data_IF_962350243156
#
_entry.id   IF_962350243156
#
_cell.length_a   1.000
_cell.length_b   1.000
_cell.length_c   1.000
_cell.angle_alpha   90.00
_cell.angle_beta   90.00
_cell.angle_gamma   90.00
#
_symmetry.space_group_name_H-M   'P 1'
#
loop_
_entity.id
_entity.type
_entity.pdbx_description
1 polymer ?
#
# COMPACT_ATOMS: atom_id res chain seq x y z
N UNK A 1 -18.56 -1.05 0.03
CA UNK A 1 -17.43 0.02 -0.76
C UNK A 1 -16.78 0.39 0.45
N UNK A 2 -15.35 1.06 0.39
CA UNK A 2 -14.29 1.32 1.00
C UNK A 2 -13.97 2.57 0.02
N UNK A 3 -13.49 3.73 1.13
CA UNK A 3 -12.53 4.83 0.08
C UNK A 3 -11.22 4.83 0.29
N UNK A 4 -10.78 4.83 -0.78
CA UNK A 4 -9.29 4.59 -1.24
C UNK A 4 -8.51 6.31 -1.49
N UNK A 5 -7.75 6.81 -0.62
CA UNK A 5 -7.56 8.63 -1.24
C UNK A 5 -5.49 8.08 -1.26
N UNK A 6 -5.51 8.46 -2.85
CA UNK A 6 -4.29 8.50 -3.40
C UNK A 6 -3.58 9.72 -3.10
N UNK A 7 -2.48 9.86 -2.35
CA UNK A 7 -1.75 11.19 -2.36
C UNK A 7 -0.25 11.09 -3.65
N UNK A 8 0.18 11.95 -4.32
CA UNK A 8 1.01 11.81 -5.43
C UNK A 8 1.29 13.28 -5.35
N UNK A 9 2.73 13.78 -4.84
CA UNK A 9 3.33 14.87 -5.24
C UNK A 9 2.69 15.44 -6.41
N UNK A 10 2.22 16.76 -5.84
CA UNK A 10 2.30 17.61 -7.30
C UNK A 10 0.82 17.49 -7.61
N UNK A 11 -0.15 16.63 -7.41
CA UNK A 11 -0.93 16.18 -8.31
C UNK A 11 -2.42 16.16 -6.85
N UNK A 12 -3.71 16.76 -7.35
CA UNK A 12 -4.91 17.01 -6.15
C UNK A 12 -5.03 15.01 -5.80
N UNK A 13 -5.37 15.55 -4.83
CA UNK A 13 -5.63 13.93 -4.05
C UNK A 13 -6.57 13.33 -4.86
N UNK A 14 -6.48 11.88 -5.39
CA UNK A 14 -7.37 10.68 -6.42
C UNK A 14 -8.29 10.02 -5.35
N UNK A 15 -9.15 9.92 -5.51
CA UNK A 15 -10.49 9.60 -4.53
C UNK A 15 -10.92 8.33 -5.18
N UNK A 16 -11.22 7.06 -5.04
CA UNK A 16 -12.15 6.27 -5.53
C UNK A 16 -12.65 5.09 -4.52
N UNK A 17 -13.67 4.44 -4.87
CA UNK A 17 -14.42 3.33 -4.34
C UNK A 17 -13.73 2.23 -4.64
N UNK A 18 -13.51 1.54 -3.30
CA UNK A 18 -13.41 0.20 -4.09
C UNK A 18 -14.18 -1.28 -3.19
N UNK A 19 -13.86 -2.44 -3.41
CA UNK A 19 -14.80 -3.47 -2.66
C UNK A 19 -14.54 -3.85 -1.42
N UNK A 20 -14.75 -3.86 -0.40
CA UNK A 20 -14.00 -3.88 1.07
C UNK A 20 -14.11 -5.90 0.87
N UNK A 21 -13.19 -6.27 1.25
CA UNK A 21 -12.10 -7.50 0.99
C UNK A 21 -11.67 -7.73 -0.05
N UNK A 22 -11.36 -6.82 -1.19
CA UNK A 22 -10.64 -6.84 -2.22
C UNK A 22 -8.97 -6.73 -1.76
N UNK A 23 -8.47 -6.53 -3.18
CA UNK A 23 -6.95 -6.72 -3.04
C UNK A 23 -6.54 -5.41 -3.29
N UNK A 24 -5.75 -4.40 -3.17
CA UNK A 24 -5.50 -3.12 -3.12
C UNK A 24 -4.81 -2.72 -4.62
N UNK A 25 -4.05 -3.78 -4.81
CA UNK A 25 -3.01 -4.08 -6.36
C UNK A 25 -4.04 -4.08 -7.14
N UNK A 26 -5.46 -4.17 -7.28
CA UNK A 26 -6.01 -4.68 -8.29
C UNK A 26 -6.72 -3.55 -8.58
N UNK A 27 -7.29 -2.55 -7.96
CA UNK A 27 -7.59 -1.25 -8.06
C UNK A 27 -5.97 -0.49 -8.31
N UNK A 28 -5.14 -0.20 -7.84
CA UNK A 28 -3.73 0.18 -8.30
C UNK A 28 -3.56 0.00 -9.91
N UNK A 29 -3.87 -1.16 -9.97
CA UNK A 29 -3.49 -1.85 -11.85
C UNK A 29 -4.55 -0.86 -12.47
N UNK A 30 -5.71 -0.90 -12.57
CA UNK A 30 -6.64 0.00 -12.83
C UNK A 30 -6.05 1.26 -12.94
N UNK A 31 -6.15 1.48 -12.26
CA UNK A 31 -5.67 3.50 -12.36
C UNK A 31 -3.93 3.23 -12.94
N UNK A 32 -3.09 2.57 -12.32
CA UNK A 32 -1.92 3.08 -13.35
C UNK A 32 -2.80 2.45 -14.84
N UNK A 33 -3.01 1.64 -15.42
CA UNK A 33 -3.68 1.33 -16.60
C UNK A 33 -4.43 2.54 -17.25
N UNK A 34 -5.16 3.05 -16.91
CA UNK A 34 -5.62 4.61 -17.10
C UNK A 34 -4.70 5.49 -16.92
N UNK A 35 -3.83 5.34 -16.62
CA UNK A 35 -2.51 6.85 -16.26
C UNK A 35 -2.75 7.73 -15.39
N UNK A 36 -3.86 7.23 -14.67
CA UNK A 36 -4.26 8.08 -13.13
C UNK A 36 -3.28 8.16 -11.84
N UNK A 37 -2.49 6.82 -11.77
CA UNK A 37 -1.65 6.60 -10.96
C UNK A 37 -0.05 6.38 -11.22
N UNK A 38 0.77 6.87 -11.04
CA UNK A 38 2.24 6.60 -11.71
C UNK A 38 3.03 5.87 -10.77
N UNK A 39 2.47 4.65 -10.05
CA UNK A 39 3.10 3.62 -9.52
C UNK A 39 3.08 2.07 -10.44
N UNK A 40 4.50 1.87 -10.09
CA UNK A 40 4.60 0.30 -10.91
C UNK A 40 4.10 -0.64 -10.41
N UNK A 41 3.58 -1.62 -11.55
CA UNK A 41 3.16 -3.11 -10.81
C UNK A 41 4.01 -3.85 -11.71
N UNK A 42 4.38 -5.60 -11.13
CA UNK A 42 4.74 -6.27 -11.97
C UNK A 42 4.23 -7.58 -11.68
N UNK A 43 4.62 -7.95 -10.58
CA UNK A 43 4.62 -9.72 -10.16
C UNK A 43 2.81 -9.63 -9.76
N UNK A 44 2.67 -8.98 -8.84
CA UNK A 44 1.30 -9.58 -7.68
C UNK A 44 1.13 -10.07 -6.81
N UNK A 45 2.63 -11.02 -6.93
CA UNK A 45 2.67 -12.12 -6.04
C UNK A 45 3.67 -11.79 -4.75
N UNK A 46 3.77 -10.14 -4.30
CA UNK A 46 4.65 -9.79 -3.23
C UNK A 46 6.36 -9.70 -3.52
N UNK A 47 6.99 -10.38 -4.97
CA UNK A 47 8.34 -11.19 -4.52
C UNK A 47 9.00 -9.82 -5.32
N UNK A 48 8.29 -8.69 -6.60
CA UNK A 48 9.12 -7.80 -6.68
C UNK A 48 9.49 -6.26 -5.84
N UNK A 49 8.53 -6.34 -5.44
CA UNK A 49 8.11 -4.80 -4.37
C UNK A 49 7.95 -3.66 -5.36
N UNK A 50 7.53 -4.07 -6.60
CA UNK A 50 7.30 -2.65 -7.24
C UNK A 50 6.22 -1.45 -7.27
N UNK A 51 5.08 -2.81 -6.80
CA UNK A 51 4.05 -1.56 -6.10
C UNK A 51 4.21 -1.29 -4.56
N UNK A 52 5.40 -0.86 -4.25
CA UNK A 52 5.32 -0.09 -3.23
C UNK A 52 4.37 1.06 -2.88
N UNK A 53 3.97 0.99 -1.52
CA UNK A 53 2.96 2.45 -1.13
C UNK A 53 3.53 2.37 0.46
N UNK A 54 3.19 3.42 0.75
CA UNK A 54 2.76 4.35 2.19
C UNK A 54 1.57 4.16 2.52
N UNK A 55 1.10 4.01 3.85
CA UNK A 55 -0.23 3.53 4.14
C UNK A 55 -0.45 4.10 5.19
N UNK A 56 -1.40 4.70 5.77
CA UNK A 56 -2.23 5.41 6.81
C UNK A 56 -3.45 4.64 6.97
N UNK A 57 -4.23 4.24 7.97
CA UNK A 57 -5.55 4.27 8.46
C UNK A 57 -5.64 5.29 8.68
N UNK A 58 -6.81 6.16 8.74
CA UNK A 58 -7.54 7.40 9.50
C UNK A 58 -8.12 7.07 10.72
N UNK A 59 -7.24 7.66 11.58
CA UNK A 59 -7.89 7.33 13.15
C UNK A 59 -6.99 5.80 13.79
N UNK A 60 -6.35 5.00 13.04
CA UNK A 60 -6.14 3.72 13.34
C UNK A 60 -5.74 3.99 14.83
N UNK A 61 -4.10 4.31 15.14
CA UNK A 61 -3.53 5.21 15.95
C UNK A 61 -2.36 3.23 16.65
N UNK A 62 -2.77 2.50 15.57
CA UNK A 62 -2.73 0.72 16.19
C UNK A 62 -1.28 0.43 14.97
N UNK A 63 -1.36 -0.66 15.37
CA UNK A 63 -0.73 -1.46 14.10
C UNK A 63 -0.68 -2.00 13.23
N UNK A 64 -0.08 -2.24 12.08
CA UNK A 64 -0.42 -3.81 10.96
C UNK A 64 0.94 -4.28 10.64
N UNK A 65 0.14 -5.85 10.61
CA UNK A 65 1.07 -6.73 10.62
C UNK A 65 1.59 -7.17 9.05
N UNK A 66 2.78 -7.01 8.98
CA UNK A 66 3.73 -7.29 7.76
C UNK A 66 3.58 -8.85 7.49
N UNK A 67 3.35 -10.10 6.81
CA UNK A 67 3.95 -11.33 6.04
C UNK A 67 5.49 -11.28 6.24
N UNK A 68 6.09 -12.44 6.51
CA UNK A 68 6.92 -12.57 6.64
C UNK A 68 7.65 -12.59 5.04
N UNK A 69 6.91 -12.42 3.84
CA UNK A 69 7.17 -12.27 2.66
C UNK A 69 7.25 -11.16 2.49
N UNK A 70 6.32 -10.28 2.37
CA UNK A 70 6.33 -8.51 2.29
C UNK A 70 7.59 -7.70 2.55
N UNK A 71 7.84 -8.17 4.32
CA UNK A 71 8.70 -7.62 5.00
C UNK A 71 9.92 -8.02 4.45
N UNK A 72 10.51 -9.11 4.30
CA UNK A 72 11.95 -9.44 3.64
C UNK A 72 11.92 -8.64 2.19
N UNK A 73 11.10 -8.43 1.69
CA UNK A 73 11.06 -7.70 0.34
C UNK A 73 11.14 -6.23 1.01
N UNK A 74 10.59 -5.38 1.47
CA UNK A 74 10.43 -4.39 2.14
C UNK A 74 12.05 -3.93 2.67
N UNK A 75 12.70 -5.07 3.68
CA UNK A 75 14.05 -5.11 4.03
C UNK A 75 15.13 -4.76 2.77
N UNK A 76 14.75 -5.70 1.89
CA UNK A 76 16.03 -5.95 0.78
C UNK A 76 15.67 -4.75 -0.18
N UNK A 77 14.55 -4.09 0.19
CA UNK A 77 14.65 -2.60 -0.50
C UNK A 77 14.53 -1.25 -0.17
N UNK A 78 15.12 -1.45 1.25
CA UNK A 78 15.99 -0.81 2.16
C UNK A 78 14.75 0.20 2.77
N UNK A 79 13.37 -0.24 2.52
CA UNK A 79 12.49 0.40 3.24
C UNK A 79 12.09 0.12 4.54
N UNK A 80 12.55 -0.76 5.48
CA UNK A 80 12.30 -1.02 6.75
C UNK A 80 14.37 -1.74 7.32
N UNK A 81 14.66 -1.94 8.22
CA UNK A 81 15.64 -1.78 8.98
C UNK A 81 16.12 -3.81 9.01
N UNK A 82 16.93 -4.20 8.25
CA UNK A 82 16.80 -5.81 8.97
C UNK A 82 16.94 -5.88 10.44
N UNK A 83 15.98 -7.06 10.14
CA UNK A 83 15.36 -7.41 11.87
C UNK A 83 14.47 -6.38 11.77
N UNK A 84 13.66 -5.69 11.77
CA UNK A 84 12.46 -5.37 11.56
C UNK A 84 11.22 -6.72 12.08
N UNK A 85 10.28 -5.77 13.38
CA UNK A 85 9.52 -6.54 13.61
C UNK A 85 8.37 -6.50 12.65
N UNK A 86 7.62 -7.59 13.05
CA UNK A 86 6.44 -7.72 11.71
C UNK A 86 5.22 -6.96 11.96
N UNK A 87 4.95 -6.52 13.53
CA UNK A 87 4.12 -5.93 13.61
C UNK A 87 5.04 -3.96 13.69
N UNK A 88 4.32 -3.60 12.59
CA UNK A 88 4.66 -2.20 12.23
C UNK A 88 3.73 -0.96 12.84
N UNK A 89 4.23 0.33 12.97
CA UNK A 89 3.02 1.07 13.71
C UNK A 89 2.25 1.37 11.97
N UNK A 90 0.73 1.85 12.41
CA UNK A 90 -0.04 1.85 10.71
C UNK A 90 0.22 3.69 10.98
N UNK A 91 1.33 4.12 10.29
CA UNK A 91 1.29 5.59 10.16
C UNK A 91 1.91 6.12 8.69
N UNK A 92 1.22 7.30 8.08
CA UNK A 92 1.24 7.87 7.15
C UNK A 92 3.13 6.89 5.96
N UNK A 93 3.40 7.03 7.17
CA UNK A 93 4.89 6.85 6.94
C UNK A 93 5.28 5.04 6.15
N UNK A 94 3.95 4.06 7.17
CA UNK A 94 4.13 2.91 7.10
C UNK A 94 4.39 2.20 5.73
N UNK A 95 5.43 1.80 5.21
CA UNK A 95 5.93 0.93 3.91
C UNK A 95 5.14 -0.25 3.45
N UNK A 96 4.22 -0.25 2.89
CA UNK A 96 3.60 -1.63 2.39
C UNK A 96 3.69 -2.12 0.61
N UNK A 97 3.69 -3.10 0.47
CA UNK A 97 3.42 -3.81 -1.47
C UNK A 97 1.94 -3.62 -1.23
N UNK A 98 1.38 -2.93 -2.31
CA UNK A 98 -0.13 -3.14 -2.49
C UNK A 98 -0.38 -4.02 -2.86
N UNK A 99 0.09 -5.68 -3.32
CA UNK A 99 -0.50 -6.72 -3.56
C UNK A 99 -0.65 -7.40 -1.83
N UNK A 100 0.00 -7.54 -0.91
CA UNK A 100 -0.25 -7.58 0.38
C UNK A 100 -1.24 -6.97 1.28
N UNK A 101 -1.88 -5.48 0.31
CA UNK A 101 -3.38 -5.25 1.30
C UNK A 101 -4.38 -5.63 0.92
N UNK A 102 -5.29 -6.18 1.56
CA UNK A 102 -6.54 -6.51 1.50
C UNK A 102 -7.48 -4.97 1.85
N UNK A 103 -8.39 -4.22 1.44
CA UNK A 103 -9.28 -3.41 1.14
C UNK A 103 -10.60 -3.33 2.51
N UNK A 104 -10.34 -3.13 3.90
CA UNK A 104 -11.07 -3.78 4.46
C UNK A 104 -11.77 -2.38 5.41
N UNK A 105 -10.84 -0.90 5.82
CA UNK A 105 -11.11 0.19 5.78
C UNK A 105 -10.73 1.44 4.99
N UNK A 106 -11.60 2.58 5.02
CA UNK A 106 -10.96 3.75 3.97
C UNK A 106 -9.87 4.09 4.65
N UNK A 107 -9.09 4.09 3.46
CA UNK A 107 -7.33 4.49 4.21
C UNK A 107 -6.76 5.67 3.15
N UNK A 108 -5.60 6.22 3.53
CA UNK A 108 -5.15 7.19 2.61
C UNK A 108 -3.91 6.46 2.23
N UNK A 109 -3.11 6.19 1.00
CA UNK A 109 -2.18 5.72 0.44
C UNK A 109 -1.29 7.02 0.01
N UNK A 110 0.53 6.78 0.10
CA UNK A 110 0.80 8.37 0.01
C UNK A 110 2.16 7.02 -1.21
N UNK A 111 2.08 7.78 -2.61
CA UNK A 111 2.77 7.30 -3.24
C UNK A 111 4.12 7.87 -3.83
#
# INVERSE_FOLDING_TARGET
MVTLTFIVPDRPPLVVEAPAGGRLIDTVRELTRAGALPLAWRCAQGTCGACLVRLGHAGSGGCVTLTGMERNVLVRRGELPKGAPHEQPDTAGTPRLACHVNVLHDMTLYI
#
